data_IF_987833354552
#
_entry.id   IF_987833354552
#
_cell.length_a   1.000
_cell.length_b   1.000
_cell.length_c   1.000
_cell.angle_alpha   90.00
_cell.angle_beta   90.00
_cell.angle_gamma   90.00
#
_symmetry.space_group_name_H-M   'P 1'
#
loop_
_entity.id
_entity.type
_entity.pdbx_description
1 polymer ?
#
# COMPACT_ATOMS: atom_id res chain seq x y z
N UNK A 1 0.56 19.22 2.96
CA UNK A 1 1.32 18.88 3.96
C UNK A 1 2.69 18.58 3.94
N UNK A 2 3.61 19.01 4.59
CA UNK A 2 5.04 18.69 4.37
C UNK A 2 5.22 17.09 5.13
N UNK A 3 6.58 16.72 4.39
CA UNK A 3 7.13 15.34 4.81
C UNK A 3 8.62 15.41 4.45
N UNK A 4 9.23 14.58 5.34
CA UNK A 4 10.91 14.89 4.95
C UNK A 4 10.75 13.23 4.46
N UNK A 5 11.34 13.37 3.33
CA UNK A 5 12.15 12.06 2.59
C UNK A 5 13.01 11.86 2.45
N UNK A 6 13.82 10.48 2.64
CA UNK A 6 15.15 9.99 1.97
C UNK A 6 15.31 8.86 1.23
N UNK A 7 15.95 9.17 0.41
CA UNK A 7 16.40 9.02 -1.35
C UNK A 7 17.52 8.22 -1.51
N UNK A 8 17.40 7.11 -2.15
CA UNK A 8 18.84 6.76 -2.70
C UNK A 8 19.62 7.45 -4.18
N UNK A 9 20.52 7.04 -4.24
CA UNK A 9 21.30 8.19 -5.56
C UNK A 9 20.42 7.97 -7.03
N UNK A 10 19.19 7.24 -6.86
CA UNK A 10 18.42 7.32 -8.23
C UNK A 10 17.34 7.79 -7.78
N UNK A 11 16.97 8.41 -7.10
CA UNK A 11 16.04 9.60 -6.14
C UNK A 11 14.99 8.23 -5.68
N UNK A 12 15.56 7.11 -5.39
CA UNK A 12 14.19 5.91 -5.27
C UNK A 12 13.72 6.19 -3.87
N UNK A 13 12.27 6.62 -3.30
CA UNK A 13 12.20 6.20 -2.16
C UNK A 13 12.21 5.76 -1.04
N UNK A 14 13.20 5.57 -0.25
CA UNK A 14 13.44 4.38 0.83
C UNK A 14 12.59 4.80 2.01
N UNK A 15 12.28 5.91 2.43
CA UNK A 15 11.80 6.28 3.82
C UNK A 15 10.83 7.28 3.59
N UNK A 16 9.58 7.61 4.76
CA UNK A 16 9.00 8.64 4.53
C UNK A 16 8.41 9.39 5.45
N UNK A 17 8.33 10.74 6.50
CA UNK A 17 7.28 10.81 7.65
C UNK A 17 6.55 11.72 7.75
N UNK A 18 6.31 12.11 8.47
CA UNK A 18 5.95 13.95 8.58
C UNK A 18 7.21 14.96 8.96
N UNK A 19 6.94 16.24 8.47
CA UNK A 19 8.18 17.00 8.55
C UNK A 19 7.23 18.09 9.70
N UNK A 20 7.37 18.68 10.06
CA UNK A 20 7.00 20.03 11.01
C UNK A 20 7.23 20.82 10.11
N UNK A 21 5.49 21.23 10.02
CA UNK A 21 5.11 22.48 8.90
C UNK A 21 5.77 23.97 8.95
N UNK A 22 6.92 23.84 9.76
CA UNK A 22 7.63 25.01 9.64
C UNK A 22 8.84 25.07 9.05
N UNK A 23 9.17 23.66 8.58
CA UNK A 23 10.59 23.67 8.09
C UNK A 23 10.37 23.91 6.61
N UNK A 24 11.48 24.41 6.15
CA UNK A 24 11.41 25.29 4.63
C UNK A 24 11.42 23.90 4.03
N UNK A 25 10.73 24.26 2.76
CA UNK A 25 11.21 22.72 1.56
C UNK A 25 12.37 22.99 0.91
N UNK A 26 13.07 21.59 1.04
CA UNK A 26 14.22 21.79 -0.28
C UNK A 26 15.58 20.93 1.26
N UNK A 27 16.40 19.95 0.27
CA UNK A 27 17.34 19.53 1.00
C UNK A 27 17.63 19.74 2.22
N UNK A 28 18.20 18.99 3.11
CA UNK A 28 18.48 19.20 4.50
C UNK A 28 19.81 18.76 4.68
N UNK A 29 20.84 19.20 5.60
CA UNK A 29 22.30 18.63 6.42
C UNK A 29 21.90 17.40 7.13
N UNK A 30 20.42 16.98 7.03
CA UNK A 30 19.99 15.78 7.96
C UNK A 30 19.80 14.80 7.33
N UNK A 31 20.40 15.04 6.26
CA UNK A 31 20.31 13.02 5.58
C UNK A 31 18.86 12.65 4.86
N UNK A 32 18.13 14.04 4.66
CA UNK A 32 16.08 14.12 3.92
C UNK A 32 16.51 15.60 3.19
N UNK A 33 15.46 15.52 2.45
CA UNK A 33 14.60 16.58 1.73
C UNK A 33 13.25 16.58 2.49
N UNK A 34 12.74 17.95 2.50
CA UNK A 34 11.50 18.41 2.78
C UNK A 34 10.86 18.68 1.75
N UNK A 35 9.66 17.70 1.45
CA UNK A 35 8.37 18.03 0.25
C UNK A 35 7.39 18.76 0.56
N UNK A 36 6.86 19.28 -0.53
CA UNK A 36 5.47 19.45 0.05
C UNK A 36 4.74 18.76 -0.72
N UNK A 37 3.47 17.86 -0.46
CA UNK A 37 2.51 17.03 -0.97
C UNK A 37 1.14 17.16 -0.68
N UNK A 38 0.34 16.88 -1.39
CA UNK A 38 -1.49 17.31 -1.21
C UNK A 38 -1.99 15.97 0.13
N UNK A 39 -1.39 14.91 0.07
CA UNK A 39 -1.73 13.61 0.90
C UNK A 39 -0.47 12.58 0.53
N UNK A 40 -0.49 11.84 1.79
CA UNK A 40 0.19 10.35 1.36
C UNK A 40 0.77 9.69 0.11
N UNK A 41 -0.75 9.46 -0.52
CA UNK A 41 -0.92 8.83 -1.53
C UNK A 41 0.25 8.73 -2.49
N UNK A 42 1.01 7.74 -2.89
CA UNK A 42 2.34 7.28 -3.77
C UNK A 42 2.90 7.69 -3.24
N UNK A 43 3.21 7.23 -1.66
CA UNK A 43 4.94 7.78 -0.98
C UNK A 43 4.77 5.89 -0.45
N UNK A 44 5.34 5.20 -1.21
CA UNK A 44 5.33 3.93 -1.64
C UNK A 44 6.92 3.50 -1.25
N UNK A 45 6.99 2.72 -0.30
CA UNK A 45 8.58 2.81 0.12
C UNK A 45 8.73 1.89 -0.83
N UNK A 46 10.52 2.29 -1.44
CA UNK A 46 10.74 1.42 -2.78
C UNK A 46 10.27 1.21 -4.23
N UNK A 47 8.54 1.83 -4.23
CA UNK A 47 7.86 2.12 -5.47
C UNK A 47 7.24 3.39 -5.48
N UNK A 48 8.33 4.61 -5.17
CA UNK A 48 8.33 5.59 -5.63
C UNK A 48 9.55 6.09 -6.19
N UNK A 49 9.52 7.38 -6.73
CA UNK A 49 10.62 7.88 -6.74
C UNK A 49 10.29 9.62 -6.87
N UNK A 50 11.78 10.39 -6.31
CA UNK A 50 10.90 11.95 -5.94
C UNK A 50 12.08 12.46 -6.90
N UNK A 51 10.79 13.05 -7.60
CA UNK A 51 11.44 13.59 -8.85
C UNK A 51 11.42 15.24 -9.00
N UNK A 52 11.84 16.27 -8.82
CA UNK A 52 11.93 17.84 -8.42
C UNK A 52 11.03 18.19 -7.53
N UNK A 53 10.89 17.38 -6.55
CA UNK A 53 10.08 17.29 -5.32
C UNK A 53 8.81 16.99 -5.24
N UNK A 54 8.49 16.08 -6.65
CA UNK A 54 7.08 15.04 -6.73
C UNK A 54 7.37 13.96 -6.30
N UNK A 55 6.41 13.01 -5.74
CA UNK A 55 6.09 12.05 -5.45
C UNK A 55 5.93 11.24 -7.07
N UNK A 56 6.68 10.46 -7.49
CA UNK A 56 6.28 9.58 -9.02
C UNK A 56 6.27 8.30 -8.64
N UNK A 57 4.68 7.58 -7.87
CA UNK A 57 5.24 5.75 -8.05
C UNK A 57 5.27 5.32 -9.12
N UNK A 58 6.01 3.94 -9.16
CA UNK A 58 6.27 3.29 -10.52
C UNK A 58 5.14 2.63 -10.82
N UNK A 59 5.17 2.81 -12.38
CA UNK A 59 4.01 2.35 -13.41
C UNK A 59 3.51 0.90 -12.97
N UNK A 60 2.42 0.69 -12.69
CA UNK A 60 1.52 -0.51 -12.81
C UNK A 60 1.54 -0.87 -11.41
N UNK A 61 2.33 -0.43 -9.88
CA UNK A 61 2.56 -0.54 -8.99
C UNK A 61 1.03 -0.52 -8.27
N UNK A 62 0.65 -1.60 -7.56
CA UNK A 62 -0.43 -1.52 -6.94
C UNK A 62 -0.20 -2.23 -5.70
N UNK A 63 -0.73 -0.89 -4.43
CA UNK A 63 -0.41 -0.91 -3.14
C UNK A 63 -1.38 -2.11 -2.70
N UNK A 64 -2.15 -2.32 -3.15
CA UNK A 64 -3.24 -3.57 -2.73
C UNK A 64 -2.91 -4.82 -2.89
N UNK A 65 -2.35 -5.07 -4.17
CA UNK A 65 -1.52 -6.95 -4.46
C UNK A 65 -0.70 -7.48 -3.40
N UNK A 66 0.39 -6.79 -2.83
CA UNK A 66 1.11 -6.80 -2.25
C UNK A 66 0.72 -6.85 -0.51
N UNK A 67 -0.66 -6.29 0.07
CA UNK A 67 -2.06 -6.93 0.93
C UNK A 67 -2.08 -8.36 1.09
N UNK A 68 -1.62 -9.21 2.05
CA UNK A 68 -2.17 -10.09 2.59
C UNK A 68 -3.68 -10.33 2.38
N UNK A 69 -4.36 -11.44 1.87
CA UNK A 69 -5.40 -11.63 1.47
C UNK A 69 -6.12 -11.73 2.84
N UNK A 70 -7.18 -10.81 3.35
CA UNK A 70 -7.65 -11.05 4.68
C UNK A 70 -8.03 -12.58 5.29
N UNK A 71 -8.04 -13.16 6.63
CA UNK A 71 -8.43 -14.16 6.50
C UNK A 71 -10.25 -14.17 6.33
N UNK A 72 -10.85 -15.20 5.88
CA UNK A 72 -12.42 -14.87 6.16
C UNK A 72 -12.81 -15.45 7.31
N UNK A 73 -13.59 -14.55 7.25
CA UNK A 73 -14.65 -14.24 8.67
C UNK A 73 -15.24 -15.57 9.29
N UNK A 74 -15.35 -15.05 10.45
CA UNK A 74 -16.04 -16.71 10.75
C UNK A 74 -17.75 -16.84 10.03
N UNK A 75 -18.29 -15.86 9.81
CA UNK A 75 -19.10 -15.86 8.65
C UNK A 75 -19.04 -16.46 7.60
N UNK A 76 -18.30 -15.79 6.80
CA UNK A 76 -17.52 -16.29 5.73
C UNK A 76 -17.36 -17.66 5.82
N UNK A 77 -16.75 -18.35 6.99
CA UNK A 77 -15.98 -19.59 7.34
C UNK A 77 -17.14 -20.76 7.38
N UNK A 78 -18.22 -19.83 7.75
CA UNK A 78 -19.99 -20.69 7.88
C UNK A 78 -20.84 -20.54 6.81
N UNK A 79 -20.54 -20.11 6.17
CA UNK A 79 -21.46 -19.92 4.69
C UNK A 79 -20.62 -20.94 3.72
N UNK A 80 -19.11 -20.84 3.86
CA UNK A 80 -18.86 -22.06 2.84
C UNK A 80 -19.00 -23.55 3.34
N UNK A 81 -18.92 -23.91 4.64
CA UNK A 81 -18.93 -24.79 4.94
C UNK A 81 -20.81 -25.45 4.88
N UNK A 82 -21.90 -24.57 4.66
CA UNK A 82 -23.12 -24.76 4.29
C UNK A 82 -23.34 -25.28 2.91
N UNK A 83 -22.36 -24.69 2.36
CA UNK A 83 -22.20 -23.95 0.89
C UNK A 83 -21.73 -25.62 0.47
N UNK A 84 -20.90 -26.18 1.26
CA UNK A 84 -20.17 -27.58 0.91
C UNK A 84 -21.26 -28.80 1.05
N UNK A 85 -22.18 -28.36 2.16
CA UNK A 85 -22.68 -29.78 2.80
C UNK A 85 -24.10 -29.61 1.98
N UNK A 86 -24.62 -28.37 1.28
CA UNK A 86 -25.80 -28.38 0.49
C UNK A 86 -25.03 -28.50 -1.03
N UNK A 87 -23.95 -28.69 -1.65
CA UNK A 87 -23.23 -29.02 -2.99
C UNK A 87 -23.43 -31.09 -2.39
N UNK A 88 -22.54 -31.29 -1.36
CA UNK A 88 -22.91 -33.16 -1.26
C UNK A 88 -24.23 -33.51 -0.89
N UNK A 89 -25.19 -33.01 -0.53
CA UNK A 89 -26.68 -33.33 -0.36
C UNK A 89 -27.31 -33.69 -2.24
N UNK A 90 -27.16 -32.12 -2.66
CA UNK A 90 -27.02 -32.45 -4.27
C UNK A 90 -26.53 -33.40 -5.17
N UNK A 91 -25.28 -33.62 -4.79
CA UNK A 91 -24.76 -34.88 -5.98
C UNK A 91 -25.08 -36.06 -5.41
N UNK A 92 -25.11 -36.52 -3.90
CA UNK A 92 -26.01 -37.82 -3.86
C UNK A 92 -27.42 -37.84 -3.96
N UNK A 93 -28.64 -36.77 -3.73
CA UNK A 93 -29.32 -37.13 -4.80
C UNK A 93 -29.63 -36.82 -6.24
N UNK A 94 -28.67 -36.74 -6.63
CA UNK A 94 -28.71 -36.75 -8.27
C UNK A 94 -28.26 -38.09 -8.92
N UNK A 95 -27.32 -38.93 -7.96
CA UNK A 95 -26.80 -40.14 -8.32
C UNK A 95 -28.08 -41.06 -7.96
N UNK A 96 -29.04 -40.83 -7.58
CA UNK A 96 -30.22 -42.26 -7.95
C UNK A 96 -31.23 -41.95 -9.46
#
# INVERSE_FOLDING_TARGET
MKIKVWTDSNNRLLNWAYADENRPVGPTNEGFEVIEVADAIGLYENHASIIDGQVVPDAGYDPDADRPTPEASPEQQMIAALALEVAHMKAVKSSD
#
